data_IF_267295598922
#
_entry.id   IF_267295598922
#
_cell.length_a   1.000
_cell.length_b   1.000
_cell.length_c   1.000
_cell.angle_alpha   90.00
_cell.angle_beta   90.00
_cell.angle_gamma   90.00
#
_symmetry.space_group_name_H-M   'P 1'
#
loop_
_entity.id
_entity.type
_entity.pdbx_description
1 polymer ?
#
# COMPACT_ATOMS: atom_id res chain seq x y z
N UNK A 1 -2.62 17.45 9.66
CA UNK A 1 -3.37 16.11 10.03
C UNK A 1 -3.77 16.25 11.46
N UNK A 2 -4.75 15.17 11.86
CA UNK A 2 -5.43 14.85 12.98
C UNK A 2 -4.16 14.13 13.82
N UNK A 3 -3.58 14.28 15.28
CA UNK A 3 -3.37 12.89 15.77
C UNK A 3 -3.69 12.30 16.49
N UNK A 4 -3.48 11.03 17.05
CA UNK A 4 -4.17 9.97 18.16
C UNK A 4 -2.94 9.48 18.35
N UNK A 5 -3.22 8.94 20.00
CA UNK A 5 -2.30 8.29 20.87
C UNK A 5 -2.69 7.35 21.46
N UNK A 6 -2.42 5.98 21.41
CA UNK A 6 -2.26 5.23 22.21
C UNK A 6 -1.28 4.58 23.09
N UNK A 7 -1.86 4.46 24.33
CA UNK A 7 -0.78 4.07 25.76
C UNK A 7 -1.56 2.00 25.44
N UNK A 8 -0.44 1.55 25.39
CA UNK A 8 -1.06 0.10 25.12
C UNK A 8 0.15 -0.85 26.27
N UNK A 9 -0.41 -1.00 27.20
CA UNK A 9 0.21 -1.39 28.19
C UNK A 9 -0.28 -3.16 28.36
N UNK A 10 -0.51 -3.88 27.28
CA UNK A 10 -0.25 -5.19 26.96
C UNK A 10 0.71 -5.87 26.42
N UNK A 11 1.06 -7.33 26.44
CA UNK A 11 2.35 -7.82 26.12
C UNK A 11 2.96 -6.93 24.93
N UNK A 12 4.17 -7.72 24.81
CA UNK A 12 5.17 -7.01 23.78
C UNK A 12 4.17 -6.56 22.17
N UNK A 13 4.71 -5.35 22.12
CA UNK A 13 3.74 -5.21 20.61
C UNK A 13 4.90 -4.91 19.43
N UNK A 14 4.22 -5.53 18.32
CA UNK A 14 5.20 -5.69 17.47
C UNK A 14 3.77 -5.31 16.17
N UNK A 15 4.49 -5.03 14.78
CA UNK A 15 4.17 -4.12 14.03
C UNK A 15 2.60 -4.63 13.73
N UNK A 16 2.56 -6.04 13.83
CA UNK A 16 1.18 -6.53 13.27
C UNK A 16 0.12 -6.29 14.20
N UNK A 17 0.33 -6.07 15.42
CA UNK A 17 -0.71 -5.71 16.84
C UNK A 17 -0.47 -4.42 16.52
N UNK A 18 0.18 -3.59 16.40
CA UNK A 18 0.61 -2.46 16.63
C UNK A 18 -0.34 -1.76 14.97
N UNK A 19 -0.39 -2.30 13.81
CA UNK A 19 -1.19 -1.85 12.67
C UNK A 19 -3.30 -1.86 13.22
N UNK A 20 -2.80 -3.07 13.43
CA UNK A 20 -4.55 -3.53 13.80
C UNK A 20 -5.36 -2.61 14.76
N UNK A 21 -4.62 -1.80 16.33
CA UNK A 21 -4.58 -1.53 16.98
C UNK A 21 -5.09 -0.01 15.84
N UNK A 22 -3.92 0.99 15.34
CA UNK A 22 -4.40 2.32 14.62
C UNK A 22 -5.09 1.49 13.43
N UNK A 23 -5.53 0.54 12.91
CA UNK A 23 -6.69 0.33 11.83
C UNK A 23 -8.06 0.85 12.54
N UNK A 24 -7.98 0.31 13.90
CA UNK A 24 -9.77 0.14 14.34
C UNK A 24 -9.66 1.64 15.08
N UNK A 25 -8.39 2.16 15.34
CA UNK A 25 -8.98 3.85 15.90
C UNK A 25 -9.58 4.79 14.16
N UNK A 26 -8.55 4.48 13.39
CA UNK A 26 -8.66 5.37 11.83
C UNK A 26 -10.26 4.44 11.47
N UNK A 27 -10.80 3.29 11.32
CA UNK A 27 -12.08 2.72 10.86
C UNK A 27 -13.20 3.83 12.26
N UNK A 28 -12.96 3.97 13.44
CA UNK A 28 -13.64 5.08 14.52
C UNK A 28 -13.64 6.26 14.07
N UNK A 29 -12.98 6.91 12.83
CA UNK A 29 -13.08 8.57 12.97
C UNK A 29 -14.13 8.58 12.14
N UNK A 30 -14.82 9.07 12.69
CA UNK A 30 -16.32 9.59 11.10
C UNK A 30 -15.88 11.16 10.84
N UNK A 31 -14.74 11.45 10.31
CA UNK A 31 -14.17 12.49 9.25
C UNK A 31 -13.02 11.43 8.10
N UNK A 32 -13.04 10.21 8.45
CA UNK A 32 -12.32 9.71 7.08
C UNK A 32 -13.30 8.41 7.21
N UNK A 33 -14.18 7.97 5.33
CA UNK A 33 -14.98 7.17 5.72
C UNK A 33 -14.36 5.90 5.25
N UNK A 34 -13.42 6.00 4.17
CA UNK A 34 -12.62 4.84 3.95
C UNK A 34 -11.16 4.89 4.25
N UNK A 35 -10.82 4.48 5.33
CA UNK A 35 -9.92 4.60 5.84
C UNK A 35 -8.38 3.59 5.02
N UNK A 36 -7.42 4.19 4.49
CA UNK A 36 -6.19 3.40 3.66
C UNK A 36 -4.86 4.07 4.23
N UNK A 37 -3.99 3.08 4.64
CA UNK A 37 -2.70 3.24 5.60
C UNK A 37 -1.68 3.81 4.20
N UNK A 38 -0.83 5.45 4.46
CA UNK A 38 -0.27 6.06 3.30
C UNK A 38 0.69 5.57 3.46
N UNK A 39 1.38 5.83 5.23
CA UNK A 39 2.49 5.92 5.67
C UNK A 39 2.94 5.09 7.03
N UNK A 40 3.90 4.43 7.36
CA UNK A 40 4.21 4.07 8.75
C UNK A 40 5.46 3.84 8.74
N UNK A 41 5.79 3.99 10.03
CA UNK A 41 7.23 3.92 10.62
C UNK A 41 7.05 2.86 12.03
N UNK A 42 8.04 1.76 11.73
CA UNK A 42 8.53 1.07 12.77
C UNK A 42 9.75 1.35 13.70
N UNK A 43 9.78 2.20 15.00
CA UNK A 43 11.29 2.80 15.21
C UNK A 43 11.99 1.99 15.71
N UNK A 44 11.60 0.76 16.32
CA UNK A 44 12.07 -0.64 17.14
C UNK A 44 12.75 -1.20 16.24
N UNK A 45 12.91 -1.35 14.54
CA UNK A 45 13.43 -2.21 13.21
C UNK A 45 13.72 -1.01 12.53
N UNK A 46 13.44 -0.06 12.64
CA UNK A 46 13.68 1.53 11.70
C UNK A 46 13.24 1.26 10.63
N UNK A 47 12.41 0.43 10.33
CA UNK A 47 11.70 0.26 9.04
C UNK A 47 10.31 1.33 8.84
N UNK A 48 10.14 1.66 7.76
CA UNK A 48 8.98 2.43 7.16
C UNK A 48 8.41 2.49 5.64
N UNK A 49 7.24 2.91 5.63
CA UNK A 49 6.77 2.70 4.32
C UNK A 49 5.91 4.24 3.71
N UNK A 50 6.39 4.93 2.94
CA UNK A 50 7.60 4.19 1.52
C UNK A 50 8.68 4.57 2.19
N UNK A 51 9.41 3.83 1.60
CA UNK A 51 11.44 4.23 2.29
C UNK A 51 11.93 5.24 1.04
N UNK A 52 11.89 6.34 1.30
CA UNK A 52 12.65 6.98 0.14
C UNK A 52 13.91 7.28 0.45
N UNK A 53 14.71 7.19 -0.63
CA UNK A 53 16.16 6.92 -0.73
C UNK A 53 17.15 7.89 -1.02
N UNK A 54 18.29 8.02 -0.60
CA UNK A 54 19.05 9.41 -0.71
C UNK A 54 18.06 10.26 0.61
N UNK A 55 17.27 10.29 1.41
CA UNK A 55 17.20 11.11 2.12
C UNK A 55 17.43 11.48 3.57
N UNK A 56 16.71 11.84 4.64
CA UNK A 56 16.54 11.45 5.81
C UNK A 56 15.19 10.84 6.55
N UNK A 57 15.69 9.95 7.57
CA UNK A 57 14.84 8.64 7.71
C UNK A 57 13.58 9.11 8.47
N UNK A 58 12.57 10.14 8.00
CA UNK A 58 11.50 11.16 8.53
C UNK A 58 10.66 11.23 7.07
N UNK A 59 11.34 11.01 6.08
CA UNK A 59 10.58 11.32 4.75
C UNK A 59 9.50 10.63 4.75
N UNK A 60 9.17 9.35 4.93
CA UNK A 60 8.15 8.31 5.51
C UNK A 60 7.14 9.28 5.46
N UNK A 61 7.06 10.28 6.90
CA UNK A 61 6.05 11.05 7.58
C UNK A 61 5.56 12.11 6.36
N UNK A 62 6.79 13.14 5.98
CA UNK A 62 6.22 14.08 4.83
C UNK A 62 5.47 13.96 3.56
N UNK A 63 5.70 12.64 3.27
CA UNK A 63 4.93 11.58 2.45
C UNK A 63 3.37 11.58 2.72
N UNK A 64 3.60 10.87 3.97
CA UNK A 64 2.49 10.47 4.28
C UNK A 64 1.10 11.87 4.46
N UNK A 65 1.65 13.35 5.38
CA UNK A 65 1.33 14.89 5.21
C UNK A 65 0.87 15.47 3.51
N UNK A 66 2.01 15.04 2.49
CA UNK A 66 1.67 15.23 1.35
C UNK A 66 0.61 14.81 0.44
N UNK A 67 0.67 13.47 0.93
CA UNK A 67 -0.17 12.29 -0.02
C UNK A 67 -1.44 12.22 0.54
N UNK A 68 -2.52 13.13 1.32
CA UNK A 68 -3.68 13.04 1.53
C UNK A 68 -3.89 12.34 3.25
N UNK A 69 -2.49 12.21 3.85
CA UNK A 69 -2.94 11.74 4.91
C UNK A 69 -3.82 12.68 5.84
N UNK A 70 -4.67 12.36 6.54
CA UNK A 70 -5.69 12.99 7.78
C UNK A 70 -5.47 12.38 8.76
N UNK A 71 -5.12 11.25 9.39
CA UNK A 71 -5.10 10.85 10.87
C UNK A 71 -3.26 10.47 10.78
N UNK A 72 -3.14 10.31 12.01
CA UNK A 72 -1.92 9.99 12.39
C UNK A 72 -2.08 9.07 14.00
N UNK A 73 -1.74 8.14 13.96
CA UNK A 73 -1.69 7.14 14.73
C UNK A 73 -0.21 7.23 15.48
N UNK A 74 0.35 7.30 17.01
CA UNK A 74 1.30 6.78 17.30
C UNK A 74 0.72 5.83 18.79
N UNK A 75 1.49 4.63 18.78
CA UNK A 75 1.12 3.43 19.53
C UNK A 75 2.62 3.22 20.52
N UNK A 76 2.68 3.76 21.79
CA UNK A 76 3.50 3.66 22.34
C UNK A 76 4.49 4.80 22.24
N UNK A 77 4.40 6.07 21.30
CA UNK A 77 5.97 6.44 21.01
C UNK A 77 6.85 5.29 20.07
N UNK A 78 6.57 4.10 19.26
CA UNK A 78 7.00 3.23 19.09
C UNK A 78 7.00 2.51 17.51
N UNK A 79 5.38 2.78 17.19
CA UNK A 79 5.14 2.83 15.77
C UNK A 79 3.96 4.07 15.31
N UNK A 80 3.75 4.44 14.37
CA UNK A 80 3.41 5.66 13.54
C UNK A 80 2.94 4.93 12.39
N UNK A 81 1.04 5.27 12.30
CA UNK A 81 1.12 5.37 11.04
C UNK A 81 -0.34 6.28 10.38
N UNK A 82 0.21 6.80 9.15
CA UNK A 82 -0.57 8.13 9.10
C UNK A 82 -1.91 7.21 7.83
N UNK A 83 -2.73 7.49 8.10
CA UNK A 83 -4.15 6.90 7.25
C UNK A 83 -4.58 8.29 6.50
N UNK A 84 -5.28 7.80 4.97
CA UNK A 84 -5.84 9.06 4.12
C UNK A 84 -7.32 8.14 3.92
N UNK A 85 -7.95 8.98 3.22
CA UNK A 85 -9.40 8.70 3.22
C UNK A 85 -8.97 8.63 1.98
N UNK A 86 -10.00 7.44 1.30
CA UNK A 86 -10.21 6.99 -0.33
C UNK A 86 -11.15 6.93 -0.90
N UNK A 87 -12.58 7.42 -0.32
CA UNK A 87 -13.60 7.36 -0.75
C UNK A 87 -14.09 8.25 -1.59
N UNK A 88 -13.23 9.47 -2.10
CA UNK A 88 -13.61 9.90 -2.92
C UNK A 88 -12.68 9.75 -4.72
N UNK A 89 -12.35 8.08 -4.34
CA UNK A 89 -11.62 7.36 -5.20
C UNK A 89 -12.97 6.49 -5.89
N UNK A 90 -13.00 6.39 -7.18
CA UNK A 90 -13.75 5.10 -7.54
C UNK A 90 -12.98 4.26 -7.23
N UNK A 91 -13.70 2.91 -6.83
CA UNK A 91 -13.18 1.25 -7.38
C UNK A 91 -12.78 1.25 -8.32
N UNK A 92 -11.72 1.32 -8.92
CA UNK A 92 -11.40 0.85 -10.23
C UNK A 92 -11.83 -0.59 -10.14
N UNK A 93 -12.85 -1.33 -10.75
CA UNK A 93 -13.73 -2.46 -10.72
C UNK A 93 -12.39 -3.56 -11.78
N UNK A 94 -12.86 -4.71 -11.56
CA UNK A 94 -11.87 -5.33 -12.04
C UNK A 94 -11.10 -5.12 -13.00
N UNK A 95 -9.73 -5.00 -12.81
CA UNK A 95 -8.77 -5.08 -14.22
C UNK A 95 -8.78 -5.45 -15.13
N UNK A 96 -9.08 -4.92 -15.94
CA UNK A 96 -9.39 -5.47 -17.79
C UNK A 96 -8.05 -5.99 -18.18
N UNK A 97 -6.92 -6.53 -16.89
CA UNK A 97 -5.50 -6.82 -17.39
C UNK A 97 -5.26 -7.84 -16.51
N UNK A 98 -4.40 -8.96 -16.58
CA UNK A 98 -4.21 -9.93 -15.75
C UNK A 98 -2.80 -10.34 -16.18
N UNK A 99 -1.59 -11.27 -14.90
CA UNK A 99 -0.41 -11.16 -15.67
C UNK A 99 -0.26 -12.71 -15.68
N UNK A 100 -0.06 -13.17 -16.76
CA UNK A 100 0.58 -14.61 -16.59
C UNK A 100 1.74 -14.95 -17.37
N UNK A 101 1.80 -15.84 -16.98
CA UNK A 101 3.35 -16.60 -16.88
C UNK A 101 2.96 -18.25 -17.71
N UNK A 102 4.04 -17.96 -18.92
CA UNK A 102 4.59 -19.44 -19.68
C UNK A 102 5.12 -20.33 -19.31
N UNK A 103 5.56 -21.68 -19.67
CA UNK A 103 6.12 -22.89 -19.06
C UNK A 103 7.38 -22.49 -19.24
N UNK A 104 8.01 -21.30 -19.95
CA UNK A 104 9.18 -21.19 -19.68
C UNK A 104 9.48 -19.69 -18.97
N UNK A 105 8.60 -19.38 -17.88
CA UNK A 105 8.55 -17.92 -17.38
C UNK A 105 8.81 -16.92 -17.87
N UNK A 106 7.94 -16.86 -18.88
CA UNK A 106 8.11 -15.37 -19.78
C UNK A 106 6.71 -14.65 -19.03
N UNK A 107 6.54 -13.75 -18.61
CA UNK A 107 5.83 -12.84 -18.10
C UNK A 107 4.91 -12.03 -19.24
N UNK A 108 3.36 -12.20 -18.91
CA UNK A 108 2.42 -11.63 -19.97
C UNK A 108 1.50 -10.61 -19.22
N UNK A 109 1.03 -9.87 -20.13
CA UNK A 109 0.11 -8.74 -19.66
C UNK A 109 -1.02 -9.09 -20.63
N UNK A 110 -2.02 -9.49 -20.00
CA UNK A 110 -3.17 -9.81 -21.09
C UNK A 110 -4.76 -9.80 -20.62
N UNK A 111 -5.50 -9.13 -22.01
CA UNK A 111 -6.60 -8.71 -21.90
C UNK A 111 -7.61 -9.82 -21.51
N UNK A 112 -8.18 -9.53 -20.14
CA UNK A 112 -9.08 -10.56 -19.48
C UNK A 112 -10.36 -10.99 -20.70
N UNK A 113 -10.64 -9.68 -21.38
CA UNK A 113 -11.81 -9.93 -22.53
C UNK A 113 -11.39 -10.13 -23.52
N UNK A 114 -10.40 -10.59 -23.94
CA UNK A 114 -9.61 -11.05 -25.14
C UNK A 114 -8.96 -12.41 -25.02
N UNK A 115 -8.96 -12.90 -23.99
CA UNK A 115 -7.84 -13.76 -23.32
C UNK A 115 -9.19 -15.13 -23.07
N UNK A 116 -8.78 -16.22 -24.25
CA UNK A 116 -9.65 -17.28 -24.55
C UNK A 116 -9.31 -18.94 -23.11
N UNK A 117 -8.39 -18.39 -23.45
CA UNK A 117 -7.60 -20.11 -22.48
C UNK A 117 -6.34 -19.27 -21.71
N UNK A 118 -6.34 -18.83 -20.47
CA UNK A 118 -4.90 -18.71 -19.46
C UNK A 118 -4.14 -19.76 -19.42
N UNK A 119 -3.96 -20.59 -19.78
CA UNK A 119 -2.61 -21.27 -20.45
C UNK A 119 -2.02 -21.44 -21.43
N UNK A 120 -2.55 -20.83 -22.47
CA UNK A 120 -2.43 -20.32 -23.63
C UNK A 120 -2.62 -19.15 -23.85
N UNK A 121 -1.55 -17.98 -23.81
CA UNK A 121 -1.85 -16.75 -24.22
C UNK A 121 -1.89 -16.35 -25.15
N UNK A 122 -2.75 -16.05 -26.34
CA UNK A 122 -2.30 -15.76 -27.47
C UNK A 122 -2.05 -14.24 -27.68
N UNK A 123 -1.18 -13.99 -29.05
CA UNK A 123 -0.85 -12.27 -29.15
C UNK A 123 -2.15 -11.67 -29.57
N UNK A 124 -3.15 -12.18 -29.88
CA UNK A 124 -4.35 -11.24 -29.90
C UNK A 124 -5.08 -10.65 -28.79
N UNK A 125 -4.44 -10.85 -27.57
CA UNK A 125 -4.86 -11.01 -25.90
C UNK A 125 -3.97 -10.79 -24.95
N UNK A 126 -2.81 -11.38 -25.05
CA UNK A 126 -1.54 -10.95 -24.74
C UNK A 126 -0.41 -9.96 -24.86
N UNK A 127 0.55 -9.07 -24.45
CA UNK A 127 1.43 -8.49 -24.34
C UNK A 127 2.64 -9.26 -23.49
N UNK A 128 3.86 -9.62 -24.59
CA UNK A 128 5.07 -10.02 -23.82
C UNK A 128 5.61 -9.08 -22.60
N UNK A 129 5.69 -8.71 -21.28
CA UNK A 129 6.45 -7.90 -19.94
C UNK A 129 7.87 -8.78 -20.61
N UNK A 130 8.55 -7.63 -21.76
CA UNK A 130 9.90 -7.74 -22.07
C UNK A 130 10.60 -6.78 -21.07
N UNK A 131 11.97 -7.18 -20.86
CA UNK A 131 13.11 -6.12 -19.87
C UNK A 131 13.02 -4.63 -20.70
N UNK A 132 11.81 -4.35 -21.51
CA UNK A 132 10.94 -2.65 -22.64
C UNK A 132 10.97 -2.00 -21.16
N UNK A 133 9.86 -2.76 -20.30
CA UNK A 133 9.47 -1.44 -19.25
C UNK A 133 10.60 -0.65 -18.54
N UNK A 134 11.97 -1.44 -18.50
CA UNK A 134 13.05 -0.79 -17.53
C UNK A 134 13.49 0.41 -18.56
N UNK A 135 13.19 0.89 -19.40
CA UNK A 135 13.16 2.09 -19.88
C UNK A 135 12.12 3.04 -20.16
N UNK A 136 11.05 3.16 -19.64
CA UNK A 136 10.62 4.54 -19.28
C UNK A 136 10.33 5.39 -17.95
N UNK A 137 11.96 4.95 -17.47
CA UNK A 137 12.62 6.00 -15.89
C UNK A 137 13.76 6.03 -16.59
#
# INVERSE_FOLDING_TARGET
MKEAHIDYSGQDLDYMKASVLANSVADSDVNIIEPVMVAWHDKKTSRMSPVVEGSVNTRWHDYGESHGGKLEVDINGEYEFIYGDSSAFEEYGPSPYVNLHDENGIEYICQINALRDPHNPTQEACVPLDDWTSKLT
#
